data_IF_516130589958
#
_entry.id   IF_516130589958
#
_cell.length_a   1.000
_cell.length_b   1.000
_cell.length_c   1.000
_cell.angle_alpha   90.00
_cell.angle_beta   90.00
_cell.angle_gamma   90.00
#
_symmetry.space_group_name_H-M   'P 1'
#
loop_
_entity.id
_entity.type
_entity.pdbx_description
1 polymer ?
#
# COMPACT_ATOMS: atom_id res chain seq x y z
N UNK A 1 -12.59 33.91 -30.97
CA UNK A 1 -11.17 33.78 -30.33
C UNK A 1 -11.71 32.01 -29.46
N UNK A 2 -11.09 30.97 -30.27
CA UNK A 2 -11.41 29.75 -30.39
C UNK A 2 -10.62 29.49 -28.49
N UNK A 3 -11.65 28.79 -27.82
CA UNK A 3 -11.22 28.05 -26.84
C UNK A 3 -9.76 26.91 -26.63
N UNK A 4 -8.68 26.82 -26.45
CA UNK A 4 -7.91 25.93 -26.46
C UNK A 4 -8.54 24.46 -26.31
N UNK A 5 -8.25 23.15 -26.85
CA UNK A 5 -8.72 22.13 -26.85
C UNK A 5 -8.51 21.72 -25.35
N UNK A 6 -9.72 21.42 -24.45
CA UNK A 6 -9.78 21.18 -23.04
C UNK A 6 -9.41 19.62 -23.23
N UNK A 7 -8.28 19.77 -22.20
CA UNK A 7 -7.41 18.64 -21.55
C UNK A 7 -8.63 17.34 -21.34
N UNK A 8 -9.01 16.74 -22.32
CA UNK A 8 -9.73 15.25 -21.83
C UNK A 8 -9.41 15.33 -19.71
N UNK A 9 -10.62 14.86 -18.97
CA UNK A 9 -10.11 14.80 -17.66
C UNK A 9 -9.56 13.56 -17.61
N UNK A 10 -8.25 13.27 -17.13
CA UNK A 10 -7.56 12.86 -16.74
C UNK A 10 -7.91 11.20 -16.01
N UNK A 11 -8.09 9.99 -16.42
CA UNK A 11 -8.41 9.06 -16.30
C UNK A 11 -8.17 8.65 -14.95
N UNK A 12 -9.28 8.42 -13.78
CA UNK A 12 -8.74 8.48 -12.20
C UNK A 12 -8.97 6.81 -11.98
N UNK A 13 -7.90 6.23 -10.86
CA UNK A 13 -7.54 5.38 -10.48
C UNK A 13 -8.81 4.70 -10.45
N UNK A 14 -9.44 3.62 -10.58
CA UNK A 14 -10.33 2.66 -10.02
C UNK A 14 -10.08 2.29 -8.31
N UNK A 15 -11.65 2.39 -7.76
CA UNK A 15 -11.35 2.04 -6.26
C UNK A 15 -12.25 0.79 -5.92
N UNK A 16 -11.95 0.29 -4.68
CA UNK A 16 -12.54 -0.94 -3.98
C UNK A 16 -13.04 -0.75 -3.15
N UNK A 17 -14.45 -1.22 -2.44
CA UNK A 17 -15.10 -0.87 -1.71
C UNK A 17 -14.32 -1.26 -0.03
N UNK A 18 -14.27 -0.45 1.00
CA UNK A 18 -14.74 -1.57 2.32
C UNK A 18 -14.98 -1.23 2.88
N UNK A 19 -15.47 -3.14 2.79
CA UNK A 19 -16.78 -3.38 3.36
C UNK A 19 -17.47 -3.30 4.20
N UNK A 20 -18.78 -3.03 4.53
CA UNK A 20 -19.58 -2.09 5.60
C UNK A 20 -19.20 -0.48 6.14
N UNK A 21 -18.79 -0.27 5.20
CA UNK A 21 -18.84 1.08 5.35
C UNK A 21 -18.80 1.95 4.79
N UNK A 22 -19.63 1.74 3.42
CA UNK A 22 -19.56 3.15 2.16
C UNK A 22 -18.12 3.53 1.40
N UNK A 23 -17.59 3.31 2.46
CA UNK A 23 -15.98 4.15 1.51
C UNK A 23 -15.30 3.29 0.80
N UNK A 24 -14.40 3.87 -0.14
CA UNK A 24 -13.50 2.84 -1.05
C UNK A 24 -12.48 3.06 -1.10
N UNK A 25 -11.08 2.32 -1.32
CA UNK A 25 -9.62 2.88 -1.50
C UNK A 25 -9.81 3.06 -3.07
N UNK A 26 -8.50 3.70 -3.41
CA UNK A 26 -8.02 3.45 -4.97
C UNK A 26 -7.00 1.89 -5.04
N UNK A 27 -6.83 1.45 -6.03
CA UNK A 27 -6.53 0.03 -6.25
C UNK A 27 -4.91 0.55 -6.18
N UNK A 28 -4.23 1.66 -6.05
CA UNK A 28 -2.65 1.26 -5.52
C UNK A 28 -2.49 3.06 -4.91
N UNK A 29 -1.83 2.45 -4.29
CA UNK A 29 -0.96 3.66 -3.12
C UNK A 29 0.01 3.51 -2.89
N UNK A 30 0.86 4.00 -2.14
CA UNK A 30 2.16 4.58 -2.10
C UNK A 30 2.30 3.86 -0.79
N UNK A 31 3.85 3.66 -0.86
CA UNK A 31 4.21 2.68 0.61
C UNK A 31 5.63 3.28 1.09
N UNK A 32 5.87 3.89 1.87
CA UNK A 32 7.00 5.08 1.78
C UNK A 32 8.11 4.50 2.89
N UNK A 33 8.38 3.17 2.75
CA UNK A 33 9.50 2.46 3.63
C UNK A 33 10.68 2.66 3.38
N UNK A 34 10.87 2.63 2.65
CA UNK A 34 12.85 3.02 2.32
C UNK A 34 12.54 4.71 1.44
N UNK A 35 11.70 5.10 0.36
CA UNK A 35 12.10 6.02 0.05
C UNK A 35 11.59 7.35 0.63
N UNK A 36 11.51 7.49 1.64
CA UNK A 36 12.00 8.03 3.01
C UNK A 36 12.97 8.30 3.54
N UNK A 37 13.63 7.49 3.60
CA UNK A 37 15.03 7.21 4.20
C UNK A 37 16.04 8.37 3.23
N UNK A 38 15.83 8.56 2.01
CA UNK A 38 16.89 9.40 1.35
C UNK A 38 16.37 10.43 1.20
N UNK A 39 15.42 11.38 2.74
CA UNK A 39 14.93 12.46 2.31
C UNK A 39 16.16 13.40 2.99
N UNK A 40 17.06 12.78 3.88
CA UNK A 40 17.97 13.79 4.38
C UNK A 40 18.88 13.98 3.53
N UNK A 41 19.17 13.15 2.52
CA UNK A 41 20.50 13.39 1.01
C UNK A 41 19.71 13.53 0.24
N UNK A 42 18.73 13.83 -0.08
CA UNK A 42 18.24 13.89 -1.29
C UNK A 42 16.97 15.03 -1.48
N UNK A 43 16.66 15.43 -0.15
CA UNK A 43 15.39 16.66 -0.05
C UNK A 43 14.16 15.65 -0.25
N UNK A 44 13.22 16.32 -0.18
CA UNK A 44 11.62 16.06 -0.34
C UNK A 44 10.96 16.24 -1.12
N UNK A 45 11.50 16.62 -2.13
CA UNK A 45 10.94 16.92 -3.27
C UNK A 45 10.61 15.57 -4.33
N UNK A 46 11.57 14.63 -4.44
CA UNK A 46 11.11 13.63 -4.96
C UNK A 46 10.09 13.02 -4.73
N UNK A 47 10.05 12.81 -3.08
CA UNK A 47 8.64 12.06 -2.49
C UNK A 47 7.56 13.47 -3.01
N UNK A 48 7.49 14.25 -2.82
CA UNK A 48 6.45 15.52 -3.02
C UNK A 48 5.86 15.00 -4.30
N UNK A 49 6.87 15.05 -5.37
CA UNK A 49 6.34 14.92 -6.87
C UNK A 49 5.69 13.54 -6.85
N UNK A 50 6.37 12.21 -6.00
CA UNK A 50 5.51 11.16 -6.52
C UNK A 50 4.30 11.13 -5.76
N UNK A 51 4.11 11.84 -4.27
CA UNK A 51 2.43 11.58 -3.87
C UNK A 51 1.47 13.03 -4.81
N UNK A 52 2.19 13.73 -5.31
CA UNK A 52 1.58 14.52 -6.54
C UNK A 52 0.60 13.85 -7.43
N UNK A 53 1.78 13.03 -8.21
CA UNK A 53 1.31 12.10 -9.35
C UNK A 53 0.59 11.29 -8.86
N UNK A 54 0.34 10.51 -7.63
CA UNK A 54 -0.37 9.66 -6.82
C UNK A 54 -1.80 10.31 -6.90
N UNK A 55 -1.75 11.68 -6.18
CA UNK A 55 -3.14 12.51 -5.91
C UNK A 55 -3.87 12.44 -7.51
N UNK A 56 -3.16 13.40 -8.06
CA UNK A 56 -3.24 13.97 -9.32
C UNK A 56 -4.24 12.82 -10.71
N UNK A 57 -3.90 11.38 -10.02
CA UNK A 57 -4.80 10.40 -10.88
C UNK A 57 -5.94 9.82 -9.88
N UNK A 58 -6.34 10.56 -8.99
CA UNK A 58 -7.21 9.86 -7.71
C UNK A 58 -6.72 8.50 -6.74
N UNK A 59 -5.24 8.68 -6.70
CA UNK A 59 -4.71 7.75 -5.67
C UNK A 59 -4.84 8.59 -4.39
N UNK A 60 -4.49 8.25 -2.96
CA UNK A 60 -5.25 8.48 -2.20
C UNK A 60 -4.42 8.19 -0.87
N UNK A 61 -4.01 7.02 -0.65
CA UNK A 61 -3.40 5.54 -0.14
C UNK A 61 -1.89 6.33 0.54
N UNK A 62 -1.75 6.50 1.36
CA UNK A 62 -0.06 6.85 1.90
C UNK A 62 0.25 5.86 2.83
N UNK A 63 1.14 4.82 3.02
CA UNK A 63 1.34 4.39 4.39
C UNK A 63 2.86 4.48 4.55
N UNK A 64 3.01 4.70 5.68
CA UNK A 64 4.68 4.84 6.75
C UNK A 64 4.04 4.32 7.89
N UNK A 65 5.42 4.68 8.23
CA UNK A 65 6.11 4.30 9.96
C UNK A 65 6.72 5.22 10.75
N UNK A 66 6.90 5.16 11.99
CA UNK A 66 8.04 5.90 12.47
C UNK A 66 9.26 5.13 12.38
N UNK A 67 10.68 5.99 12.09
CA UNK A 67 11.81 5.83 11.45
C UNK A 67 12.74 6.64 13.00
N UNK A 68 13.45 7.32 12.53
CA UNK A 68 14.44 8.27 13.34
C UNK A 68 13.85 9.38 12.99
N UNK A 69 14.00 10.01 14.26
CA UNK A 69 13.93 11.36 14.72
C UNK A 69 13.64 12.48 13.18
N UNK A 70 15.33 12.19 13.18
CA UNK A 70 15.44 13.80 11.94
C UNK A 70 14.41 13.00 10.82
N UNK A 71 14.45 11.93 10.34
CA UNK A 71 13.88 11.78 9.55
C UNK A 71 12.81 11.84 9.33
N UNK A 72 12.07 11.68 9.93
CA UNK A 72 10.52 11.93 10.74
C UNK A 72 9.74 13.06 11.26
N UNK A 73 11.19 14.25 11.12
CA UNK A 73 10.40 15.66 11.32
C UNK A 73 10.46 16.30 10.08
N UNK A 74 11.78 15.60 8.99
CA UNK A 74 11.85 16.31 7.66
C UNK A 74 10.36 15.87 6.59
N UNK A 75 10.17 14.45 7.15
CA UNK A 75 9.18 13.85 5.92
C UNK A 75 7.59 14.47 6.70
N UNK A 76 7.65 14.79 7.88
CA UNK A 76 6.24 15.35 8.24
C UNK A 76 6.25 16.78 8.25
N UNK A 77 7.58 17.65 8.29
CA UNK A 77 7.28 19.28 7.88
C UNK A 77 6.66 19.28 6.19
N UNK A 78 7.52 18.63 5.43
CA UNK A 78 7.95 18.77 4.33
C UNK A 78 7.19 18.38 3.56
N UNK A 79 6.68 17.19 3.80
CA UNK A 79 5.56 16.24 3.06
C UNK A 79 4.42 16.19 3.88
N UNK A 80 4.11 15.65 4.74
CA UNK A 80 2.94 15.28 5.24
C UNK A 80 2.11 16.52 6.25
N UNK A 81 2.76 18.02 6.00
CA UNK A 81 2.16 18.59 6.73
C UNK A 81 1.75 19.69 5.01
N UNK A 82 2.32 19.35 4.10
CA UNK A 82 1.61 20.10 2.85
C UNK A 82 0.04 20.06 2.91
N UNK A 83 -0.50 21.11 2.70
CA UNK A 83 -2.00 21.13 2.76
C UNK A 83 -2.83 20.20 1.72
N UNK A 84 -2.29 20.19 0.69
CA UNK A 84 -3.13 19.47 -0.48
C UNK A 84 -2.55 17.93 -0.22
N UNK A 85 -1.88 17.67 0.19
CA UNK A 85 -1.39 16.23 0.74
C UNK A 85 -2.37 15.90 1.85
N UNK A 86 -1.66 17.25 3.07
CA UNK A 86 -2.67 16.68 4.25
C UNK A 86 -4.39 16.43 4.24
N UNK A 87 -4.70 16.95 3.13
CA UNK A 87 -6.56 17.42 3.28
C UNK A 87 -6.97 16.07 2.31
N UNK A 88 -6.07 15.16 1.74
CA UNK A 88 -6.49 14.50 0.59
C UNK A 88 -5.84 12.95 0.83
N UNK A 89 -5.04 13.03 1.40
CA UNK A 89 -4.22 11.11 1.77
C UNK A 89 -5.35 10.43 2.52
N UNK A 90 -5.46 9.45 2.55
CA UNK A 90 -6.03 8.10 3.70
C UNK A 90 -4.50 7.77 3.96
N UNK A 91 -4.21 8.65 5.40
CA UNK A 91 -2.97 7.68 6.38
C UNK A 91 -3.16 6.72 7.07
N UNK A 92 -2.33 5.70 6.32
CA UNK A 92 -1.91 4.41 7.08
C UNK A 92 -0.81 4.47 7.96
N UNK A 93 -0.75 4.11 9.15
CA UNK A 93 0.74 4.36 10.45
C UNK A 93 0.35 3.16 11.08
N UNK A 94 1.67 3.11 11.84
CA UNK A 94 2.12 1.63 12.11
C UNK A 94 2.42 2.01 13.65
N UNK A 95 2.49 0.73 14.56
CA UNK A 95 3.07 0.80 15.91
C UNK A 95 4.19 -0.55 16.01
N UNK A 96 5.73 -0.37 15.98
CA UNK A 96 6.74 -1.73 15.71
C UNK A 96 7.52 -1.16 17.09
N UNK A 97 6.89 -2.10 17.77
CA UNK A 97 7.99 -2.33 18.92
C UNK A 97 7.05 -2.92 19.87
N UNK A 98 7.86 -4.28 20.42
CA UNK A 98 6.67 -5.19 21.47
C UNK A 98 6.88 -4.29 23.10
N UNK A 99 7.07 -2.90 22.97
CA UNK A 99 6.75 -2.32 24.58
C UNK A 99 5.59 -1.20 24.67
N UNK A 100 4.89 -1.72 25.09
CA UNK A 100 3.43 -1.20 25.20
C UNK A 100 3.66 0.65 24.80
N UNK A 101 4.45 0.99 25.92
CA UNK A 101 4.34 2.50 26.16
C UNK A 101 5.24 2.86 24.96
N UNK A 102 6.15 2.49 24.51
CA UNK A 102 6.67 3.16 23.62
C UNK A 102 5.94 2.83 22.19
N UNK A 103 5.28 1.83 22.11
CA UNK A 103 3.58 2.35 20.77
C UNK A 103 3.07 2.93 21.17
N UNK A 104 2.72 3.47 21.92
CA UNK A 104 2.08 4.88 22.86
C UNK A 104 3.02 6.26 22.21
N UNK A 105 4.23 6.49 22.46
CA UNK A 105 5.10 7.48 22.21
C UNK A 105 5.40 7.47 20.52
N UNK A 106 4.91 6.48 19.73
CA UNK A 106 5.08 6.30 18.29
C UNK A 106 3.79 6.98 17.55
N UNK A 107 2.69 6.57 18.07
CA UNK A 107 1.64 7.27 17.49
C UNK A 107 1.48 8.55 17.82
N UNK A 108 1.55 8.94 18.75
CA UNK A 108 1.32 10.47 19.70
C UNK A 108 2.62 11.41 18.78
N UNK A 109 3.94 10.50 18.76
CA UNK A 109 5.46 11.12 17.58
C UNK A 109 4.88 11.46 16.19
N UNK A 110 4.12 10.30 15.52
CA UNK A 110 3.54 10.45 14.18
C UNK A 110 2.37 11.37 14.14
N UNK A 111 1.38 11.60 15.42
CA UNK A 111 0.07 12.67 15.08
C UNK A 111 0.73 13.90 15.18
N UNK A 112 1.56 14.00 15.87
CA UNK A 112 2.56 15.51 16.51
C UNK A 112 3.51 16.17 15.27
N UNK A 113 4.21 15.12 14.51
CA UNK A 113 5.42 15.42 13.30
C UNK A 113 4.44 15.43 12.12
N UNK A 114 3.13 14.87 11.91
CA UNK A 114 2.04 14.85 10.64
C UNK A 114 1.25 15.88 10.62
N UNK A 115 0.84 16.53 11.96
CA UNK A 115 -0.25 17.63 12.32
C UNK A 115 -1.31 16.96 11.93
N UNK A 116 -1.51 15.93 12.25
CA UNK A 116 -2.90 15.25 12.43
C UNK A 116 -3.55 15.07 13.89
N UNK A 117 -5.03 15.50 13.86
CA UNK A 117 -5.64 14.87 15.26
C UNK A 117 -6.07 13.71 15.31
N UNK A 118 -5.73 12.62 14.11
CA UNK A 118 -6.46 11.20 13.54
C UNK A 118 -5.62 10.90 12.34
N UNK A 119 -5.37 9.34 12.17
CA UNK A 119 -4.83 8.69 11.33
C UNK A 119 -5.96 8.04 10.66
N UNK A 120 -6.43 7.56 9.77
CA UNK A 120 -7.32 7.08 8.78
C UNK A 120 -7.01 5.30 9.30
N UNK A 121 -6.10 4.75 9.12
CA UNK A 121 -5.46 3.44 9.50
C UNK A 121 -4.65 3.19 10.60
N UNK A 122 -4.68 2.60 11.83
CA UNK A 122 -3.02 2.20 12.31
C UNK A 122 -2.92 0.73 12.77
N UNK A 123 -1.97 0.38 12.12
CA UNK A 123 -1.46 -1.04 12.39
C UNK A 123 -0.77 -1.54 13.70
N UNK A 124 -0.76 -2.85 13.95
CA UNK A 124 0.45 -3.63 14.46
C UNK A 124 0.99 -3.86 13.54
N UNK A 125 2.69 -3.55 13.40
CA UNK A 125 3.45 -4.29 12.39
C UNK A 125 4.20 -5.31 12.95
N UNK A 126 4.23 -6.37 11.89
CA UNK A 126 4.41 -7.28 12.15
C UNK A 126 4.02 -8.45 12.96
N UNK A 127 2.93 -8.38 13.93
CA UNK A 127 2.21 -8.65 14.88
C UNK A 127 3.27 -8.66 16.08
N UNK A 128 3.98 -7.05 16.06
CA UNK A 128 5.04 -6.99 17.07
C UNK A 128 4.14 -6.83 18.45
N UNK A 129 4.03 -7.19 19.54
CA UNK A 129 3.57 -6.56 20.99
C UNK A 129 1.93 -6.60 20.83
N UNK A 130 1.36 -7.68 19.92
CA UNK A 130 0.39 -7.61 19.48
C UNK A 130 -0.84 -7.97 20.92
N UNK A 131 -0.67 -8.37 21.90
CA UNK A 131 -1.25 -8.74 23.23
C UNK A 131 -1.09 -6.97 23.98
N UNK A 132 0.07 -6.05 23.68
CA UNK A 132 -0.13 -4.75 24.54
C UNK A 132 -1.15 -3.99 23.20
N UNK A 133 -0.97 -3.74 21.75
CA UNK A 133 -1.39 -2.64 21.03
C UNK A 133 -2.79 -3.01 20.66
N UNK A 134 -3.07 -4.51 20.47
CA UNK A 134 -4.05 -4.48 20.23
C UNK A 134 -5.42 -4.18 20.69
N UNK A 135 -5.43 -3.99 22.52
CA UNK A 135 -6.20 -3.40 23.23
C UNK A 135 -6.40 -2.11 23.06
N UNK A 136 -5.18 -1.31 22.89
CA UNK A 136 -4.37 0.05 22.67
C UNK A 136 -5.15 0.54 21.40
N UNK A 137 -4.96 0.11 20.38
CA UNK A 137 -5.71 0.54 19.18
C UNK A 137 -7.62 0.26 19.18
N UNK A 138 -8.11 -0.39 19.73
CA UNK A 138 -9.33 -0.49 19.57
C UNK A 138 -9.78 0.78 20.68
N UNK A 139 -8.77 1.26 21.83
CA UNK A 139 -9.24 2.29 22.15
C UNK A 139 -9.00 3.63 21.71
N UNK A 140 -7.99 3.99 21.03
CA UNK A 140 -7.72 5.19 19.89
C UNK A 140 -8.62 4.69 18.86
N UNK A 141 -9.09 3.71 18.63
CA UNK A 141 -10.57 4.14 17.49
C UNK A 141 -11.86 4.50 18.53
N UNK A 142 -12.33 3.94 19.20
CA UNK A 142 -13.21 4.35 20.30
C UNK A 142 -12.97 5.78 20.64
N UNK A 143 -11.86 6.03 20.97
CA UNK A 143 -11.17 7.82 20.57
C UNK A 143 -11.10 8.61 19.94
N UNK A 144 -11.92 8.15 18.60
CA UNK A 144 -11.83 9.07 17.25
C UNK A 144 -10.40 9.36 16.71
N UNK A 145 -9.31 8.61 17.28
CA UNK A 145 -8.21 8.73 17.10
C UNK A 145 -7.41 8.54 15.75
N UNK A 146 -8.49 7.07 15.39
CA UNK A 146 -7.98 6.58 14.08
C UNK A 146 -9.60 5.96 13.39
N UNK A 147 -9.89 6.03 12.21
CA UNK A 147 -11.29 5.25 11.75
C UNK A 147 -11.14 3.93 11.76
N UNK A 148 -9.95 2.96 11.61
CA UNK A 148 -9.67 2.15 11.50
C UNK A 148 -8.51 1.27 12.03
N UNK A 149 -8.26 -0.12 11.91
CA UNK A 149 -7.27 -0.59 12.74
C UNK A 149 -6.94 -2.00 12.23
N UNK A 150 -5.66 -2.42 12.16
CA UNK A 150 -5.43 -3.71 11.63
C UNK A 150 -3.85 -3.76 12.04
N UNK A 151 -3.40 -5.18 10.82
CA UNK A 151 -1.92 -5.81 11.18
C UNK A 151 -1.84 -5.81 10.10
N UNK A 152 -0.24 -5.90 9.77
CA UNK A 152 0.53 -6.00 8.53
C UNK A 152 1.83 -7.05 8.80
N UNK A 153 1.86 -8.01 8.32
CA UNK A 153 3.35 -8.97 7.95
C UNK A 153 3.61 -8.62 6.15
N UNK A 154 5.07 -8.87 6.83
CA UNK A 154 5.48 -8.63 4.96
C UNK A 154 6.49 -10.44 5.05
N UNK A 155 5.81 -11.58 5.46
CA UNK A 155 6.73 -12.63 5.54
C UNK A 155 5.83 -13.58 5.38
N UNK A 156 5.68 -14.49 4.23
CA UNK A 156 4.91 -15.83 4.72
C UNK A 156 4.53 -16.76 5.56
N UNK A 157 5.85 -16.61 6.70
CA UNK A 157 5.94 -17.16 8.02
C UNK A 157 5.24 -16.53 8.80
N UNK A 158 4.41 -15.55 8.95
CA UNK A 158 3.17 -14.90 10.15
C UNK A 158 1.73 -15.93 9.64
N UNK A 159 2.12 -15.58 8.30
CA UNK A 159 0.59 -16.55 7.97
C UNK A 159 -0.31 -17.15 8.78
N UNK A 160 0.28 -17.95 9.50
CA UNK A 160 -0.45 -19.15 10.28
C UNK A 160 -1.05 -18.03 11.94
N UNK A 161 0.27 -17.65 12.02
CA UNK A 161 -0.54 -16.61 13.07
C UNK A 161 -1.07 -15.04 12.96
N UNK A 162 -1.28 -14.93 11.61
CA UNK A 162 -1.95 -13.72 10.91
C UNK A 162 -3.57 -14.56 10.88
N UNK A 163 -3.90 -15.91 9.95
CA UNK A 163 -4.89 -16.22 10.30
C UNK A 163 -5.94 -16.32 11.40
N UNK A 164 -4.93 -16.95 12.78
CA UNK A 164 -5.23 -17.46 14.06
C UNK A 164 -5.88 -15.98 14.63
N UNK A 165 -5.26 -14.90 14.02
CA UNK A 165 -5.85 -13.50 14.85
C UNK A 165 -6.96 -12.80 13.77
N UNK A 166 -6.85 -13.32 12.67
CA UNK A 166 -8.24 -12.73 11.79
C UNK A 166 -9.65 -13.26 12.27
N UNK A 167 -9.37 -14.51 12.57
CA UNK A 167 -10.51 -15.48 13.12
C UNK A 167 -10.65 -14.66 14.43
N UNK A 168 -10.39 -14.58 15.53
CA UNK A 168 -10.18 -13.95 16.55
C UNK A 168 -10.86 -12.69 16.90
N UNK A 169 -10.03 -11.93 16.11
CA UNK A 169 -10.40 -10.33 16.29
C UNK A 169 -11.13 -9.80 15.45
N UNK A 170 -11.25 -10.14 14.12
CA UNK A 170 -12.10 -9.39 12.90
C UNK A 170 -11.49 -8.54 12.64
N UNK A 171 -10.06 -7.64 12.17
CA UNK A 171 -9.58 -6.22 12.05
C UNK A 171 -10.01 -5.92 10.69
N UNK A 172 -10.71 -4.49 10.77
CA UNK A 172 -10.80 -3.68 9.91
C UNK A 172 -10.32 -4.26 8.48
N UNK A 173 -8.58 -4.04 8.84
CA UNK A 173 -7.86 -4.23 7.69
C UNK A 173 -6.48 -4.84 8.18
N UNK A 174 -6.21 -5.63 6.89
CA UNK A 174 -4.68 -6.67 7.20
C UNK A 174 -3.87 -6.18 5.69
N UNK A 175 -2.82 -6.07 6.00
CA UNK A 175 -1.40 -5.62 4.77
C UNK A 175 -0.72 -6.47 5.08
N UNK A 176 -0.57 -7.40 4.22
CA UNK A 176 0.36 -8.78 3.43
C UNK A 176 0.96 -8.54 2.35
N UNK A 177 2.65 -9.39 2.17
CA UNK A 177 2.99 -9.82 0.99
C UNK A 177 2.80 -10.40 0.20
N UNK A 178 2.59 -10.24 -0.71
CA UNK A 178 2.05 -10.74 -2.05
C UNK A 178 2.47 -10.30 -3.62
N UNK A 179 2.91 -11.39 -4.38
CA UNK A 179 3.28 -10.83 -5.38
C UNK A 179 3.12 -12.27 -6.08
N UNK A 180 3.52 -12.45 -7.94
CA UNK A 180 3.38 -13.31 -8.52
C UNK A 180 4.76 -14.51 -8.39
N UNK A 181 5.96 -13.83 -7.61
CA UNK A 181 6.80 -14.34 -7.43
C UNK A 181 6.42 -14.76 -5.95
N UNK A 182 5.97 -14.41 -5.10
CA UNK A 182 5.57 -14.29 -3.78
C UNK A 182 3.85 -14.76 -3.26
N UNK A 183 3.59 -16.14 -4.35
CA UNK A 183 1.89 -15.93 -3.90
C UNK A 183 1.58 -16.60 -3.03
N UNK A 184 2.04 -16.59 -2.09
CA UNK A 184 1.95 -17.96 -1.03
C UNK A 184 0.39 -17.36 -0.21
N UNK A 185 0.23 -15.98 -0.40
CA UNK A 185 -1.40 -15.20 0.39
C UNK A 185 -2.36 -15.71 -0.22
N UNK A 186 -2.45 -16.28 -1.49
CA UNK A 186 -3.36 -17.08 -2.33
C UNK A 186 -3.79 -18.56 -2.13
N UNK A 187 -3.27 -18.86 -1.15
CA UNK A 187 -3.61 -20.21 -0.79
C UNK A 187 -4.57 -20.17 0.54
N UNK A 188 -4.27 -19.45 1.35
CA UNK A 188 -5.20 -19.13 2.67
C UNK A 188 -5.58 -17.47 3.08
N UNK A 189 -4.91 -16.79 3.35
CA UNK A 189 -4.90 -15.32 3.45
C UNK A 189 -5.99 -14.73 3.04
N UNK A 190 -5.63 -14.67 1.75
CA UNK A 190 -6.21 -13.99 0.78
C UNK A 190 -7.94 -14.65 0.82
N UNK A 191 -8.12 -15.75 0.68
CA UNK A 191 -9.24 -16.48 0.30
C UNK A 191 -10.13 -15.65 2.01
N UNK A 192 -9.30 -16.42 3.14
CA UNK A 192 -10.03 -15.66 4.28
C UNK A 192 -10.89 -14.28 4.54
N UNK A 193 -9.28 -13.63 3.99
CA UNK A 193 -10.01 -12.23 3.83
C UNK A 193 -11.18 -11.74 3.23
N UNK A 194 -11.61 -12.49 1.90
CA UNK A 194 -12.73 -12.27 1.44
C UNK A 194 -13.99 -12.48 2.11
N UNK A 195 -14.09 -14.07 2.45
CA UNK A 195 -15.19 -14.73 3.49
C UNK A 195 -15.32 -13.54 4.55
N UNK A 196 -13.89 -13.24 4.94
CA UNK A 196 -14.43 -12.44 6.09
C UNK A 196 -14.91 -11.03 6.13
N UNK A 197 -14.72 -10.39 4.89
CA UNK A 197 -14.89 -9.04 4.27
C UNK A 197 -14.03 -7.73 5.03
N UNK A 198 -12.52 -8.88 5.11
CA UNK A 198 -12.10 -7.74 5.34
C UNK A 198 -11.09 -7.35 4.51
N UNK A 199 -10.86 -6.23 4.00
CA UNK A 199 -10.20 -5.29 2.92
C UNK A 199 -7.95 -5.72 3.49
N UNK A 200 -7.92 -5.93 2.25
CA UNK A 200 -6.80 -6.32 2.05
C UNK A 200 -5.84 -5.35 1.54
N UNK A 201 -4.29 -4.78 2.02
CA UNK A 201 -3.42 -3.77 1.47
C UNK A 201 -2.70 -4.67 1.42
N UNK A 202 -1.66 -4.81 0.11
CA UNK A 202 -0.69 -5.54 -0.50
C UNK A 202 0.60 -4.59 -0.06
N UNK A 203 1.78 -5.22 0.51
CA UNK A 203 3.21 -5.11 0.06
C UNK A 203 4.10 -5.58 -0.21
N UNK A 204 4.97 -5.49 -0.59
CA UNK A 204 6.26 -5.70 -2.00
C UNK A 204 6.11 -6.22 -3.02
N UNK A 205 5.04 -5.62 -3.43
CA UNK A 205 4.54 -6.35 -5.04
C UNK A 205 5.75 -6.21 -6.10
N UNK A 206 7.00 -6.01 -5.77
CA UNK A 206 8.09 -5.90 -6.16
C UNK A 206 9.14 -6.32 -5.67
N UNK A 207 8.58 -7.25 -4.60
CA UNK A 207 9.59 -8.48 -3.97
C UNK A 207 11.02 -7.27 -3.02
N UNK A 208 10.73 -5.59 -2.65
CA UNK A 208 11.82 -4.76 -2.39
C UNK A 208 12.90 -3.97 -3.39
N UNK A 209 12.29 -4.69 -4.71
CA UNK A 209 13.10 -4.31 -6.42
C UNK A 209 14.04 -5.61 -6.85
N UNK A 210 13.80 -6.93 -5.88
CA UNK A 210 14.83 -8.18 -6.46
C UNK A 210 13.42 -8.66 -7.72
N UNK A 211 12.10 -8.37 -8.00
CA UNK A 211 11.59 -8.69 -9.01
C UNK A 211 12.34 -8.43 -10.23
N UNK A 212 13.08 -6.89 -10.70
CA UNK A 212 13.51 -6.25 -11.38
C UNK A 212 14.53 -6.68 -11.67
N UNK A 213 15.23 -7.16 -10.30
CA UNK A 213 16.43 -7.87 -10.77
C UNK A 213 16.59 -9.19 -11.50
N UNK A 214 15.71 -10.07 -11.29
CA UNK A 214 15.31 -11.20 -12.10
C UNK A 214 14.47 -11.11 -13.41
N UNK A 215 13.94 -10.14 -13.95
CA UNK A 215 13.41 -9.69 -15.23
C UNK A 215 14.12 -8.62 -16.33
N UNK A 216 15.01 -8.08 -15.38
CA UNK A 216 16.02 -7.28 -16.10
C UNK A 216 16.59 -7.70 -17.20
N UNK A 217 16.65 -7.19 -18.55
CA UNK A 217 16.91 -7.42 -20.13
C UNK A 217 16.23 -8.58 -20.40
N UNK A 218 15.01 -9.23 -19.88
CA UNK A 218 13.67 -9.63 -20.52
C UNK A 218 12.94 -9.10 -21.48
N UNK A 219 12.53 -9.96 -22.59
CA UNK A 219 11.71 -8.80 -23.28
C UNK A 219 10.07 -9.30 -22.43
N UNK A 220 8.87 -8.15 -22.45
CA UNK A 220 7.82 -8.69 -22.33
C UNK A 220 7.17 -9.31 -22.73
N UNK A 221 6.24 -10.53 -22.70
CA UNK A 221 5.89 -11.03 -23.68
C UNK A 221 4.46 -10.87 -24.30
N UNK A 222 4.66 -10.83 -25.83
CA UNK A 222 3.39 -10.21 -26.47
C UNK A 222 1.66 -10.23 -26.36
N UNK A 223 1.61 -11.60 -25.76
CA UNK A 223 0.33 -11.75 -25.30
C UNK A 223 -0.19 -10.73 -23.59
N UNK A 224 0.83 -10.07 -23.17
CA UNK A 224 0.44 -9.36 -21.84
C UNK A 224 0.13 -8.10 -22.85
N UNK A 225 -0.24 -7.84 -24.02
CA UNK A 225 -1.20 -7.13 -24.67
C UNK A 225 -2.62 -6.87 -24.40
N UNK A 226 -3.05 -7.97 -24.35
CA UNK A 226 -4.20 -8.94 -23.89
C UNK A 226 -5.19 -7.94 -23.05
N UNK A 227 -4.31 -7.89 -21.85
CA UNK A 227 -4.93 -7.22 -20.80
C UNK A 227 -3.81 -5.58 -20.83
N UNK A 228 -3.96 -4.92 -21.79
CA UNK A 228 -3.10 -3.65 -21.75
C UNK A 228 -1.79 -3.64 -20.67
N UNK A 229 -0.89 -4.26 -20.82
CA UNK A 229 0.38 -4.45 -19.58
C UNK A 229 1.26 -4.40 -20.49
N UNK A 230 2.28 -3.03 -20.41
CA UNK A 230 3.54 -2.89 -21.71
C UNK A 230 4.47 -2.94 -20.69
N UNK A 231 4.40 -2.75 -19.48
CA UNK A 231 5.96 -2.97 -18.49
C UNK A 231 5.81 -4.42 -17.84
N UNK A 232 7.05 -4.93 -17.30
CA UNK A 232 6.80 -5.47 -15.89
C UNK A 232 6.62 -5.08 -14.84
N UNK A 233 6.73 -3.60 -14.30
CA UNK A 233 5.88 -3.31 -12.98
C UNK A 233 4.27 -3.62 -13.49
N UNK A 234 3.69 -3.50 -14.23
CA UNK A 234 2.12 -2.99 -14.68
C UNK A 234 2.32 -5.02 -14.37
N UNK A 235 2.82 -5.92 -14.88
CA UNK A 235 2.44 -7.03 -15.18
C UNK A 235 2.35 -7.62 -13.88
N UNK A 236 3.58 -6.94 -12.69
CA UNK A 236 2.76 -7.65 -11.30
C UNK A 236 1.94 -6.67 -10.90
N UNK A 237 2.40 -5.89 -10.71
CA UNK A 237 0.41 -4.88 -10.39
C UNK A 237 -0.73 -5.85 -11.12
N UNK A 238 -0.90 -5.65 -12.51
CA UNK A 238 -1.99 -6.12 -12.58
C UNK A 238 -2.22 -7.48 -12.17
N UNK A 239 -1.02 -8.34 -11.97
CA UNK A 239 -1.55 -10.12 -11.47
C UNK A 239 -1.89 -9.85 -10.16
N UNK A 240 -1.43 -8.96 -9.26
CA UNK A 240 -2.10 -8.59 -8.27
C UNK A 240 -3.65 -7.80 -7.99
N UNK A 241 -3.26 -7.12 -8.80
CA UNK A 241 -5.16 -6.56 -8.73
C UNK A 241 -6.30 -7.15 -9.57
N UNK A 242 -5.91 -8.70 -10.09
CA UNK A 242 -6.44 -9.60 -10.24
C UNK A 242 -7.36 -10.14 -9.78
N UNK A 243 -7.10 -10.56 -8.45
CA UNK A 243 -7.19 -11.14 -7.38
C UNK A 243 -8.04 -10.04 -6.57
N UNK A 244 -9.45 -10.64 -6.12
CA UNK A 244 -10.47 -10.06 -5.61
C UNK A 244 -10.54 -9.53 -4.41
N UNK A 245 -9.93 -10.35 -3.66
CA UNK A 245 -9.49 -9.94 -2.55
C UNK A 245 -8.38 -8.68 -1.92
N UNK A 246 -8.00 -8.47 -3.01
CA UNK A 246 -7.00 -7.40 -3.15
C UNK A 246 -7.94 -5.67 -2.53
N UNK A 247 -7.67 -4.99 -1.64
CA UNK A 247 -8.49 -3.77 -1.80
C UNK A 247 -7.58 -2.46 -2.38
N UNK A 248 -6.22 -2.10 -2.00
CA UNK A 248 -5.01 -1.11 -2.70
C UNK A 248 -3.57 -2.22 -2.76
N UNK A 249 -2.71 -2.32 -3.84
CA UNK A 249 -1.02 -2.60 -3.84
C UNK A 249 -0.19 -1.13 -3.02
N UNK A 250 0.05 -1.52 -2.43
CA UNK A 250 1.65 -0.55 -2.27
C UNK A 250 2.54 -0.19 -3.03
N UNK A 251 3.14 0.61 -4.34
CA UNK A 251 4.09 1.06 -4.57
C UNK A 251 5.51 1.48 -4.05
N UNK A 252 6.02 1.45 -4.11
CA UNK A 252 7.13 2.18 -3.29
C UNK A 252 8.24 2.63 -4.41
N UNK A 253 8.85 3.74 -4.68
CA UNK A 253 9.71 4.63 -5.63
C UNK A 253 9.65 6.14 -4.69
N UNK A 254 11.18 6.68 -5.41
CA UNK A 254 10.79 8.32 -5.43
C UNK A 254 11.28 8.97 -7.05
N UNK A 255 10.71 8.29 -7.66
CA UNK A 255 10.75 8.72 -9.06
C UNK A 255 9.33 8.72 -9.59
N UNK A 256 8.80 9.80 -9.89
CA UNK A 256 7.27 10.24 -10.13
C UNK A 256 7.13 9.61 -11.62
N UNK A 257 7.90 9.20 -12.49
CA UNK A 257 7.54 8.59 -13.52
C UNK A 257 7.17 6.75 -13.66
N UNK A 258 7.99 6.60 -12.57
CA UNK A 258 7.82 5.07 -12.14
C UNK A 258 6.30 5.11 -11.17
N UNK A 259 6.06 6.43 -10.56
CA UNK A 259 4.66 6.43 -9.94
C UNK A 259 3.50 6.55 -10.81
N UNK A 260 3.72 7.11 -12.30
CA UNK A 260 3.14 7.26 -12.74
C UNK A 260 2.56 5.78 -13.64
N UNK A 261 3.59 5.07 -14.07
CA UNK A 261 4.15 3.48 -14.59
C UNK A 261 3.26 2.71 -13.47
N UNK A 262 3.61 2.71 -12.31
CA UNK A 262 2.43 1.75 -11.33
C UNK A 262 1.13 2.35 -11.63
N UNK A 263 1.12 3.28 -11.33
CA UNK A 263 -0.45 3.83 -11.28
C UNK A 263 -1.05 3.24 -13.35
N UNK A 264 -0.81 3.64 -13.88
CA UNK A 264 -0.89 2.99 -14.81
C UNK A 264 -1.30 1.40 -15.35
N UNK A 265 -0.72 0.71 -14.55
CA UNK A 265 -0.86 -0.73 -13.99
C UNK A 265 -2.53 -0.89 -13.43
N UNK A 266 -2.92 -0.32 -12.99
CA UNK A 266 -4.04 -0.21 -12.37
C UNK A 266 -5.36 0.42 -13.23
N UNK A 267 -5.48 0.69 -14.59
CA UNK A 267 -5.99 0.59 -15.46
C UNK A 267 -5.88 -0.37 -17.08
N UNK A 268 -7.00 -0.21 -17.65
CA UNK A 268 -7.26 -1.43 -18.67
C UNK A 268 -7.84 -2.96 -18.23
N UNK A 269 -7.88 -4.16 -19.00
CA UNK A 269 -7.68 -5.38 -18.48
C UNK A 269 -6.78 -5.94 -17.38
N UNK A 270 -7.14 -7.15 -16.62
CA UNK A 270 -6.55 -7.79 -15.35
C UNK A 270 -6.62 -9.01 -16.12
N UNK A 271 -5.54 -9.51 -15.56
CA UNK A 271 -5.07 -10.99 -16.25
C UNK A 271 -6.18 -12.17 -15.54
N UNK A 272 -6.64 -12.93 -16.54
CA UNK A 272 -7.96 -14.12 -16.18
C UNK A 272 -6.87 -15.34 -15.33
N UNK A 273 -7.74 -15.71 -15.03
CA UNK A 273 -6.85 -17.15 -13.92
C UNK A 273 -5.90 -17.99 -15.30
N UNK A 274 -6.03 -17.97 -16.34
CA UNK A 274 -5.38 -18.91 -17.46
C UNK A 274 -3.86 -18.30 -17.56
N UNK A 275 -4.06 -16.95 -17.98
CA UNK A 275 -2.76 -15.55 -17.33
C UNK A 275 -2.11 -15.85 -16.94
N UNK A 276 -2.45 -15.71 -15.19
CA UNK A 276 -2.23 -15.57 -14.26
C UNK A 276 -1.08 -16.69 -13.82
N UNK A 277 -1.74 -18.30 -14.50
CA UNK A 277 -1.15 -19.09 -13.92
C UNK A 277 0.24 -18.97 -15.39
N UNK A 278 0.15 -18.07 -16.39
CA UNK A 278 1.08 -17.99 -17.88
C UNK A 278 2.30 -17.25 -16.95
N UNK A 279 1.91 -16.22 -16.08
CA UNK A 279 2.50 -14.99 -15.49
C UNK A 279 3.75 -15.94 -14.24
N UNK A 280 2.93 -16.61 -13.75
CA UNK A 280 3.69 -17.62 -13.16
C UNK A 280 4.56 -18.91 -13.38
N UNK A 281 4.49 -19.19 -14.49
CA UNK A 281 5.30 -20.25 -15.26
C UNK A 281 6.44 -19.13 -15.53
N UNK A 282 5.94 -17.93 -16.39
CA UNK A 282 7.10 -17.07 -17.42
C UNK A 282 8.07 -16.94 -15.78
N UNK A 283 7.60 -15.97 -14.67
CA UNK A 283 8.50 -15.91 -14.12
C UNK A 283 9.26 -16.70 -13.22
N UNK A 284 8.85 -17.80 -12.64
CA UNK A 284 9.68 -19.39 -12.49
C UNK A 284 10.78 -19.63 -13.44
N UNK A 285 10.58 -19.35 -14.39
CA UNK A 285 11.46 -19.95 -15.24
C UNK A 285 12.59 -18.85 -15.91
N UNK A 286 12.56 -17.64 -15.28
CA UNK A 286 13.70 -16.70 -15.25
C UNK A 286 14.27 -16.42 -14.11
#
# INVERSE_FOLDING_TARGET
MSLPPGLLPQERLPTRPIPGTGESLPIVGFGSSKSVLEILSQGSEPILSVIQSLLDRGGRVVDTSIRTTEIDEAFGRDVMQVPTIQENIFLATKVNTPNAEEGIRQHEQTMRLFGRRRVDLIQVESLNGLEHHWPRLKEWKDEGQTSYIGVTVSSYRNFDRLEQFMRRESPDFIHVNYSPLEPGAEERVLPLAEDMGIPTIINRPFMNGSYFGRVGGQKLPDWTADFDCHTWAQLSLKYILSNRAVTCVLTETTNPDHMIENIEGGFGGLPDESQRRSIRQLLSNL
#
